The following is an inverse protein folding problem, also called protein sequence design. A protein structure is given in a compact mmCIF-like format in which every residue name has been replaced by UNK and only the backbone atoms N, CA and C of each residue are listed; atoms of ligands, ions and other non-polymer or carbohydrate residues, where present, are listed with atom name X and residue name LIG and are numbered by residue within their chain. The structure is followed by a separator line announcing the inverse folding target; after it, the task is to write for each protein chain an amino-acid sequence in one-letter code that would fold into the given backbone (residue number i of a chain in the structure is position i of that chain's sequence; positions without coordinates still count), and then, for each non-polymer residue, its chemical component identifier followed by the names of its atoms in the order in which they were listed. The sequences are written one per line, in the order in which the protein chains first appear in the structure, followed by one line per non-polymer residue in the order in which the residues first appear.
data_IF_790514834894
#
_entry.id   IF_790514834894
#
_cell.length_a   1.000
_cell.length_b   1.000
_cell.length_c   1.000
_cell.angle_alpha   90.00
_cell.angle_beta   90.00
_cell.angle_gamma   90.00
#
_symmetry.space_group_name_H-M   'P 1'
#
loop_
_entity.id
_entity.type
_entity.pdbx_description
1 polymer ?
#
# COMPACT_ATOMS: atom_id res chain seq x y z
N UNK A 1 20.85 -1.40 -10.85
CA UNK A 1 20.62 -0.90 -9.86
C UNK A 1 19.18 0.20 -9.84
N UNK A 2 18.45 0.88 -9.11
CA UNK A 2 16.86 0.91 -8.75
C UNK A 2 17.51 2.35 -9.12
N UNK A 3 17.04 3.18 -10.13
CA UNK A 3 16.52 4.67 -10.26
C UNK A 3 15.17 4.97 -10.20
N UNK A 4 15.05 6.19 -9.70
CA UNK A 4 14.37 7.21 -9.47
C UNK A 4 14.12 7.76 -10.39
N UNK A 5 12.68 7.55 -10.91
CA UNK A 5 12.10 8.79 -11.95
C UNK A 5 11.39 9.83 -11.96
N UNK A 6 11.64 10.64 -12.21
CA UNK A 6 11.21 11.90 -12.03
C UNK A 6 10.02 13.10 -13.15
N UNK A 7 8.67 12.63 -13.08
CA UNK A 7 7.95 13.73 -14.30
C UNK A 7 8.47 13.11 -15.31
N UNK A 8 8.58 11.98 -15.43
CA UNK A 8 8.52 11.00 -16.94
C UNK A 8 7.07 10.37 -16.70
N UNK A 9 6.66 9.84 -18.32
CA UNK A 9 5.76 9.19 -18.51
C UNK A 9 4.99 8.68 -19.73
N UNK A 10 6.34 7.41 -20.01
CA UNK A 10 6.68 7.39 -21.87
C UNK A 10 5.15 6.15 -22.47
N UNK A 11 4.74 5.79 -21.08
CA UNK A 11 3.74 4.70 -21.65
C UNK A 11 2.35 5.35 -22.20
N UNK A 12 2.08 4.85 -23.71
CA UNK A 12 0.32 5.43 -24.28
C UNK A 12 -0.76 5.32 -23.32
N UNK A 13 -0.63 4.32 -22.32
CA UNK A 13 -1.65 3.97 -21.43
C UNK A 13 -2.23 4.95 -20.31
N UNK A 14 -1.03 5.51 -19.60
CA UNK A 14 -0.55 6.57 -18.74
C UNK A 14 -1.56 8.01 -19.62
N UNK A 15 -2.43 8.72 -18.47
CA UNK A 15 -3.07 10.50 -19.13
C UNK A 15 -2.86 10.99 -17.75
N UNK A 16 -2.25 12.30 -18.07
CA UNK A 16 -2.28 13.24 -16.68
C UNK A 16 -2.95 14.47 -17.32
N UNK A 17 -2.99 15.40 -16.47
CA UNK A 17 -3.61 16.77 -16.76
C UNK A 17 -2.28 17.30 -16.64
N UNK A 18 -0.92 17.69 -16.37
CA UNK A 18 -0.18 18.47 -15.55
C UNK A 18 1.11 18.07 -16.20
N UNK A 19 1.62 17.01 -17.09
CA UNK A 19 2.56 16.37 -18.11
C UNK A 19 3.70 16.02 -17.07
N UNK A 20 2.72 15.08 -16.08
CA UNK A 20 3.58 13.89 -14.91
C UNK A 20 4.17 14.71 -13.79
N UNK A 21 3.72 16.07 -13.72
CA UNK A 21 4.72 16.90 -13.15
C UNK A 21 4.50 15.97 -11.44
N UNK A 22 5.47 15.78 -10.39
CA UNK A 22 5.12 15.39 -8.99
C UNK A 22 5.03 13.37 -9.25
N UNK A 23 5.10 13.35 -11.13
CA UNK A 23 5.24 12.12 -10.29
C UNK A 23 6.28 11.30 -10.17
N UNK A 24 6.58 10.08 -9.15
CA UNK A 24 7.64 9.74 -9.11
C UNK A 24 7.77 8.05 -9.14
N UNK A 25 8.42 7.26 -9.73
CA UNK A 25 8.82 5.90 -9.72
C UNK A 25 10.18 5.47 -9.79
N UNK A 26 10.23 4.06 -9.78
CA UNK A 26 11.21 3.45 -9.44
C UNK A 26 11.62 2.66 -10.82
N UNK A 27 12.75 2.73 -11.80
CA UNK A 27 13.03 1.44 -12.68
C UNK A 27 14.42 1.13 -12.46
N UNK A 28 14.36 -0.51 -12.52
CA UNK A 28 15.57 -1.26 -12.37
C UNK A 28 16.12 -1.37 -13.69
N UNK A 29 17.51 -0.83 -13.57
CA UNK A 29 18.67 -0.81 -14.42
C UNK A 29 19.85 -1.05 -14.30
N UNK A 30 19.95 -2.88 -15.23
CA UNK A 30 21.26 -3.64 -14.88
C UNK A 30 22.41 -2.98 -15.12
N UNK A 31 22.42 -1.84 -15.53
CA UNK A 31 23.72 -1.45 -16.15
C UNK A 31 24.22 0.18 -15.66
N UNK A 32 23.12 0.45 -14.55
CA UNK A 32 23.15 1.35 -14.18
C UNK A 32 23.85 1.49 -12.76
N UNK A 33 25.06 1.99 -12.50
CA UNK A 33 25.70 2.53 -11.24
C UNK A 33 27.17 1.91 -11.51
N UNK A 34 27.75 2.79 -10.89
CA UNK A 34 29.50 2.11 -10.63
C UNK A 34 29.78 0.93 -9.41
N UNK A 35 31.01 0.25 -9.84
CA UNK A 35 30.94 -1.28 -8.10
C UNK A 35 30.54 -0.35 -7.04
N UNK A 36 30.98 0.61 -7.15
CA UNK A 36 31.58 1.87 -5.59
C UNK A 36 30.06 1.79 -5.56
N UNK A 37 29.37 2.52 -6.28
CA UNK A 37 27.71 2.75 -6.42
C UNK A 37 27.07 1.13 -5.48
N UNK A 38 26.75 0.54 -6.33
CA UNK A 38 26.23 -0.79 -6.06
C UNK A 38 27.06 -1.05 -4.93
N UNK A 39 27.86 -1.33 -4.45
CA UNK A 39 28.33 -1.34 -3.41
C UNK A 39 28.06 -1.07 -2.05
N UNK A 40 28.17 0.62 -2.39
CA UNK A 40 27.29 1.42 -1.28
C UNK A 40 25.81 0.92 -1.01
N UNK A 41 25.13 0.73 -1.84
CA UNK A 41 23.31 0.39 -1.99
C UNK A 41 23.51 -1.10 -1.21
N UNK A 42 24.42 -2.08 -1.47
CA UNK A 42 24.48 -3.32 -0.45
C UNK A 42 24.84 -3.20 0.72
N UNK A 43 25.68 -1.96 1.55
CA UNK A 43 26.06 -1.87 2.66
C UNK A 43 24.80 -1.13 3.25
N UNK A 44 24.49 -0.36 2.56
CA UNK A 44 22.86 0.41 3.26
C UNK A 44 21.98 -0.51 3.66
N UNK A 45 21.62 -1.26 2.43
CA UNK A 45 20.48 -2.91 2.78
C UNK A 45 21.00 -3.55 4.13
N UNK A 46 22.36 -3.43 3.93
CA UNK A 46 22.69 -4.51 5.14
C UNK A 46 22.73 -3.77 6.42
N UNK A 47 23.15 -2.75 6.72
CA UNK A 47 23.13 -2.05 7.93
C UNK A 47 22.08 -1.63 8.49
N UNK A 48 20.69 -1.64 7.69
CA UNK A 48 19.15 -1.28 8.14
C UNK A 48 18.98 -2.86 8.26
N UNK A 49 19.13 -3.83 7.66
CA UNK A 49 18.60 -5.29 8.24
C UNK A 49 19.34 -5.57 9.52
N UNK A 50 20.29 -4.69 9.90
CA UNK A 50 21.33 -5.33 11.27
C UNK A 50 20.41 -4.30 12.15
N UNK A 51 20.10 -3.55 12.30
CA UNK A 51 19.57 -2.63 12.91
C UNK A 51 18.10 -2.66 12.84
N UNK A 52 17.63 -3.05 12.07
CA UNK A 52 15.96 -2.97 11.67
C UNK A 52 14.99 -3.27 12.86
N UNK A 53 15.25 -3.96 14.01
CA UNK A 53 14.49 -4.08 15.52
C UNK A 53 14.84 -2.57 16.18
N UNK A 54 15.57 -1.81 16.09
CA UNK A 54 16.38 -0.63 16.55
C UNK A 54 15.76 0.59 16.06
N UNK A 55 15.52 0.01 14.74
CA UNK A 55 14.49 1.53 13.26
C UNK A 55 14.02 0.68 12.71
N UNK A 56 13.11 0.79 12.74
CA UNK A 56 11.69 -0.22 11.57
C UNK A 56 12.08 0.93 10.44
N UNK A 57 11.91 2.15 10.81
CA UNK A 57 11.55 3.05 9.46
C UNK A 57 12.81 3.31 8.58
N UNK A 58 12.93 3.43 7.11
CA UNK A 58 13.88 3.87 6.33
C UNK A 58 14.41 4.77 6.26
N UNK A 59 15.27 5.45 5.71
CA UNK A 59 15.71 6.57 5.98
C UNK A 59 16.17 7.54 4.26
N UNK A 60 15.28 6.98 3.53
CA UNK A 60 15.56 6.79 1.96
C UNK A 60 16.88 7.49 1.61
N UNK A 61 17.36 6.24 1.76
CA UNK A 61 19.31 6.40 1.73
C UNK A 61 19.60 6.59 0.26
N UNK A 62 18.54 5.24 -0.39
CA UNK A 62 18.82 5.08 -2.29
C UNK A 62 18.42 6.54 -2.80
N UNK A 63 17.07 7.39 -2.72
CA UNK A 63 16.98 8.25 -3.01
C UNK A 63 18.26 9.47 -2.70
N UNK A 64 18.36 9.65 -1.68
CA UNK A 64 19.36 10.92 -1.12
C UNK A 64 20.80 10.68 -1.98
N UNK A 65 21.40 9.53 -2.15
CA UNK A 65 22.39 8.67 -2.40
C UNK A 65 22.29 9.74 -3.88
N UNK A 66 21.43 9.32 -4.70
CA UNK A 66 20.70 9.73 -6.31
C UNK A 66 21.35 11.30 -6.68
N UNK A 67 20.49 11.74 -6.05
CA UNK A 67 20.33 13.16 -5.64
C UNK A 67 21.61 14.09 -5.11
N UNK A 68 22.07 13.64 -3.70
CA UNK A 68 23.61 14.23 -3.78
C UNK A 68 24.24 13.88 -4.74
N UNK A 69 24.01 13.49 -6.09
CA UNK A 69 24.71 13.19 -7.18
C UNK A 69 24.45 14.14 -7.77
N UNK A 70 23.18 14.09 -8.27
CA UNK A 70 22.23 15.42 -9.34
C UNK A 70 22.28 16.57 -9.07
N UNK A 71 22.28 17.05 -7.76
CA UNK A 71 21.83 18.05 -7.56
C UNK A 71 23.35 18.59 -7.21
N UNK A 72 24.20 17.56 -6.87
CA UNK A 72 25.41 18.57 -6.00
C UNK A 72 25.01 19.05 -4.79
N UNK A 73 26.00 18.98 -3.91
CA UNK A 73 26.28 19.45 -2.35
C UNK A 73 26.50 20.75 -2.73
N UNK A 74 25.37 21.27 -2.58
CA UNK A 74 26.11 23.24 -1.70
C UNK A 74 27.45 23.16 -0.73
N UNK A 75 28.08 24.21 -0.20
CA UNK A 75 28.74 24.24 0.97
C UNK A 75 27.70 24.27 1.99
N UNK A 76 28.13 23.13 2.84
CA UNK A 76 26.90 23.01 4.28
C UNK A 76 28.53 23.47 5.46
N UNK A 77 28.01 24.36 6.33
CA UNK A 77 28.76 25.14 6.96
C UNK A 77 28.83 23.79 7.97
N UNK A 78 30.11 24.00 8.95
CA UNK A 78 30.41 22.94 9.74
C UNK A 78 29.30 23.25 10.99
N UNK A 79 29.44 22.27 11.57
CA UNK A 79 28.56 22.38 13.30
C UNK A 79 29.08 23.30 13.84
N UNK A 80 27.99 23.81 14.53
CA UNK A 80 28.73 24.84 15.96
C UNK A 80 28.48 24.20 17.05
N UNK A 81 28.67 23.17 17.78
CA UNK A 81 28.43 22.45 19.02
C UNK A 81 27.99 23.46 19.72
N UNK A 82 27.01 23.39 20.85
CA UNK A 82 27.02 24.03 22.21
C UNK A 82 26.53 22.92 23.25
N UNK A 83 27.01 23.60 24.12
CA UNK A 83 26.96 22.95 25.14
C UNK A 83 25.30 23.24 26.08
N UNK A 84 25.44 21.69 26.98
CA UNK A 84 23.91 21.92 27.64
C UNK A 84 23.37 23.37 28.58
N UNK A 85 24.74 24.27 29.04
CA UNK A 85 24.80 25.08 29.95
C UNK A 85 25.07 26.63 28.80
N UNK A 86 24.95 26.31 27.84
CA UNK A 86 25.97 27.74 27.00
C UNK A 86 24.13 28.10 26.23
N UNK A 87 24.37 29.64 26.44
CA UNK A 87 23.39 30.34 25.64
C UNK A 87 23.38 30.62 24.23
N UNK A 88 22.28 29.97 23.80
CA UNK A 88 22.21 29.69 21.93
C UNK A 88 22.52 30.84 21.38
N UNK A 89 23.60 31.30 20.56
CA UNK A 89 23.45 32.78 19.66
C UNK A 89 22.97 32.79 18.35
N UNK A 90 22.10 33.96 18.12
CA UNK A 90 21.50 33.93 16.81
C UNK A 90 22.45 33.12 15.55
N UNK A 91 23.64 33.56 15.63
CA UNK A 91 24.80 32.85 14.65
C UNK A 91 25.13 31.30 14.56
N UNK A 92 24.63 30.68 15.69
CA UNK A 92 24.40 29.28 15.83
C UNK A 92 23.22 28.07 15.40
N UNK A 93 21.92 29.67 15.53
CA UNK A 93 20.69 29.07 15.45
C UNK A 93 20.86 29.49 13.24
N UNK A 94 21.16 30.22 13.04
CA UNK A 94 21.33 30.77 11.41
C UNK A 94 22.52 29.64 10.90
N UNK A 95 23.71 29.20 11.13
CA UNK A 95 23.93 28.32 10.85
C UNK A 95 23.56 27.06 10.91
N UNK A 96 22.79 26.37 11.93
CA UNK A 96 22.27 25.08 11.78
C UNK A 96 21.17 25.14 10.84
N UNK A 97 20.25 26.44 10.56
CA UNK A 97 19.43 26.67 9.55
C UNK A 97 20.11 26.60 8.17
N UNK A 98 20.86 27.01 8.04
CA UNK A 98 21.38 27.15 6.96
C UNK A 98 22.04 25.27 6.38
N UNK A 99 22.67 24.87 7.29
CA UNK A 99 22.77 23.50 7.05
C UNK A 99 21.59 22.60 6.82
N UNK A 100 20.69 22.95 7.44
CA UNK A 100 18.97 22.14 7.51
C UNK A 100 19.07 22.45 6.27
N UNK A 101 18.57 23.58 5.73
CA UNK A 101 17.83 24.22 4.22
C UNK A 101 18.91 23.91 3.22
N UNK A 102 20.28 24.29 3.42
CA UNK A 102 20.91 23.55 1.96
C UNK A 102 20.65 21.78 1.67
N UNK A 103 21.19 21.16 2.87
CA UNK A 103 20.94 19.61 2.74
C UNK A 103 19.37 19.22 2.32
N UNK A 104 18.18 20.02 2.87
CA UNK A 104 17.51 19.56 2.32
C UNK A 104 16.54 20.29 1.01
N UNK A 105 17.48 21.26 0.25
CA UNK A 105 17.08 22.00 -0.83
C UNK A 105 17.55 20.89 -1.86
N UNK A 106 18.77 20.03 -1.24
CA UNK A 106 19.72 18.98 -2.29
C UNK A 106 18.61 17.79 -2.56
N UNK A 107 17.79 17.73 -1.73
CA UNK A 107 16.68 16.58 -1.54
C UNK A 107 15.61 16.91 -3.01
N UNK A 108 15.74 18.34 -3.46
CA UNK A 108 14.22 18.93 -4.52
C UNK A 108 14.33 17.94 -5.74
N UNK A 109 13.33 17.67 -6.08
CA UNK A 109 13.54 17.07 -7.21
C UNK A 109 13.30 18.18 -8.95
N UNK A 110 13.85 17.72 -10.21
CA UNK A 110 13.81 18.65 -10.97
C UNK A 110 12.34 19.45 -11.19
N UNK A 111 11.22 19.10 -11.24
CA UNK A 111 10.32 19.27 -11.25
C UNK A 111 9.42 20.00 -10.47
N UNK A 112 10.46 20.56 -9.16
CA UNK A 112 10.30 21.55 -7.73
C UNK A 112 9.48 20.68 -6.59
N UNK A 113 9.10 19.20 -6.31
CA UNK A 113 8.73 18.49 -5.21
C UNK A 113 10.01 18.10 -4.55
N UNK A 114 9.18 17.68 -3.54
CA UNK A 114 10.48 16.33 -2.23
C UNK A 114 10.17 15.31 -2.74
N UNK A 115 10.58 14.19 -3.52
CA UNK A 115 10.29 13.05 -3.55
C UNK A 115 10.75 12.19 -2.51
N UNK A 116 9.51 11.70 -1.55
CA UNK A 116 9.75 11.27 -0.31
C UNK A 116 8.79 9.88 -0.05
N UNK A 117 8.83 8.76 0.63
CA UNK A 117 7.81 7.55 0.96
C UNK A 117 6.64 8.21 1.67
N UNK A 118 5.80 7.55 1.30
CA UNK A 118 4.54 7.17 2.08
C UNK A 118 3.90 6.47 1.90
N UNK A 119 4.66 5.36 3.14
CA UNK A 119 4.44 3.98 3.48
C UNK A 119 4.33 3.95 4.59
N UNK A 120 4.42 2.13 5.04
CA UNK A 120 4.55 1.69 6.69
C UNK A 120 3.60 1.21 6.71
N UNK A 121 1.90 0.93 6.54
CA UNK A 121 0.89 0.05 6.70
C UNK A 121 1.79 -1.16 5.93
N UNK A 122 1.54 -2.34 6.68
CA UNK A 122 2.12 -3.81 6.28
C UNK A 122 0.81 -4.38 5.33
N UNK A 123 -0.55 -3.40 5.02
CA UNK A 123 -1.35 -4.41 4.63
C UNK A 123 -1.73 -3.37 2.95
N UNK A 124 -0.61 -2.56 2.43
CA UNK A 124 -0.81 -2.23 1.57
C UNK A 124 0.06 -3.08 0.45
N UNK A 125 1.13 -3.46 0.70
CA UNK A 125 2.09 -4.57 -0.77
C UNK A 125 0.73 -6.52 -0.68
N UNK A 126 0.45 -6.64 0.02
CA UNK A 126 0.34 -7.91 0.45
C UNK A 126 -1.34 -8.08 -0.80
N UNK A 127 -2.14 -7.05 0.05
CA UNK A 127 -3.45 -7.20 -1.08
C UNK A 127 -3.35 -6.76 -2.59
N UNK A 128 -2.13 -6.00 -2.73
CA UNK A 128 -1.50 -5.67 -4.45
C UNK A 128 -0.91 -7.31 -4.96
N UNK A 129 -0.26 -7.49 -4.36
CA UNK A 129 0.16 -8.82 -4.79
C UNK A 129 -0.64 -9.86 -4.51
N UNK A 130 -1.62 -10.16 -3.47
CA UNK A 130 -2.50 -10.94 -4.06
C UNK A 130 -3.80 -10.79 -5.35
N UNK A 131 -4.09 -9.30 -5.47
CA UNK A 131 -4.88 -8.54 -6.87
C UNK A 131 -3.64 -9.17 -8.19
N UNK A 132 -2.54 -8.77 -7.88
CA UNK A 132 -1.74 -9.41 -9.33
C UNK A 132 -1.79 -10.57 -9.57
N UNK A 133 -1.96 -11.52 -8.45
CA UNK A 133 -2.06 -12.88 -8.61
C UNK A 133 -3.01 -13.65 -9.38
N UNK A 134 -4.28 -13.14 -8.57
CA UNK A 134 -5.08 -13.63 -9.22
C UNK A 134 -5.83 -13.06 -10.43
N UNK A 135 -5.01 -12.34 -10.82
CA UNK A 135 -5.64 -11.75 -12.72
C UNK A 135 -4.49 -12.22 -13.29
N UNK A 136 -3.69 -12.97 -12.53
CA UNK A 136 -2.41 -13.12 -14.20
C UNK A 136 -1.50 -12.30 -14.15
N UNK A 137 -1.20 -11.22 -13.64
CA UNK A 137 -0.71 -10.10 -14.12
C UNK A 137 0.84 -9.76 -13.10
N UNK A 138 1.35 -10.88 -12.15
CA UNK A 138 2.14 -10.82 -11.71
C UNK A 138 3.42 -10.79 -12.45
N UNK A 139 3.60 -11.51 -13.93
CA UNK A 139 4.79 -11.42 -14.89
C UNK A 139 4.81 -10.13 -15.60
N UNK A 140 3.37 -9.22 -15.30
CA UNK A 140 3.25 -8.27 -16.66
C UNK A 140 4.02 -7.28 -15.49
N UNK A 141 3.98 -7.00 -14.23
CA UNK A 141 4.15 -5.86 -13.80
C UNK A 141 5.49 -5.79 -12.99
N UNK A 142 5.63 -7.11 -11.94
CA UNK A 142 6.44 -7.47 -11.38
C UNK A 142 7.78 -8.16 -12.18
N UNK A 143 8.83 -7.55 -12.12
CA UNK A 143 10.14 -7.90 -13.01
C UNK A 143 10.80 -9.14 -11.51
N UNK A 144 12.04 -9.59 -11.87
CA UNK A 144 12.22 -10.62 -10.93
C UNK A 144 13.10 -9.33 -9.97
N UNK A 145 13.03 -8.29 -9.99
CA UNK A 145 14.03 -7.22 -9.16
C UNK A 145 13.02 -6.73 -8.40
N UNK A 146 11.48 -6.66 -8.67
CA UNK A 146 10.67 -5.95 -7.77
C UNK A 146 10.37 -7.48 -6.82
N UNK A 147 10.49 -8.29 -7.59
CA UNK A 147 10.02 -9.64 -5.68
C UNK A 147 11.33 -9.65 -5.13
N UNK A 148 12.44 -9.60 -5.34
CA UNK A 148 13.42 -9.38 -4.50
C UNK A 148 13.37 -8.40 -3.63
N UNK A 149 13.07 -6.97 -4.06
CA UNK A 149 12.99 -6.40 -3.15
C UNK A 149 11.42 -6.25 -2.57
N UNK A 150 10.32 -6.58 -2.95
CA UNK A 150 9.35 -6.77 -1.96
C UNK A 150 9.35 -8.09 -1.05
N UNK A 151 10.19 -9.15 -1.25
CA UNK A 151 10.31 -10.24 -0.50
C UNK A 151 11.22 -9.88 0.80
N UNK A 152 12.39 -8.46 0.09
CA UNK A 152 13.23 -8.00 0.94
C UNK A 152 12.34 -7.10 2.10
N UNK A 153 11.64 -6.04 1.79
CA UNK A 153 10.88 -5.07 2.38
C UNK A 153 10.30 -6.31 3.15
N UNK A 154 9.18 -7.00 3.15
CA UNK A 154 8.45 -8.05 4.04
C UNK A 154 9.15 -8.92 5.09
N UNK A 155 10.28 -9.29 4.55
CA UNK A 155 11.61 -9.81 5.55
C UNK A 155 11.75 -8.70 6.82
N UNK A 156 12.40 -7.93 6.48
CA UNK A 156 12.80 -6.44 6.92
C UNK A 156 11.78 -6.07 8.16
N UNK A 157 10.51 -5.98 7.96
CA UNK A 157 9.59 -6.17 8.86
C UNK A 157 8.53 -7.21 9.34
N UNK A 158 9.54 -8.18 9.26
CA UNK A 158 9.15 -9.10 10.15
C UNK A 158 9.54 -9.30 11.65
N UNK A 159 8.91 -9.66 12.63
CA UNK A 159 9.08 -8.84 14.11
C UNK A 159 9.76 -9.91 14.90
N UNK A 160 10.43 -10.24 15.56
CA UNK A 160 11.14 -11.29 16.60
C UNK A 160 10.43 -12.37 17.19
N UNK A 161 9.43 -12.37 17.25
CA UNK A 161 8.18 -13.43 17.82
C UNK A 161 7.76 -13.85 16.26
N UNK A 162 8.69 -13.60 15.23
CA UNK A 162 7.86 -14.32 13.62
C UNK A 162 6.49 -13.27 12.75
N UNK A 163 6.01 -12.88 13.67
CA UNK A 163 4.45 -12.21 12.96
C UNK A 163 5.03 -10.58 12.59
N UNK A 164 3.46 -10.08 11.78
CA UNK A 164 3.85 -8.71 11.44
C UNK A 164 2.72 -8.31 12.18
N UNK A 165 3.16 -6.90 11.78
CA UNK A 165 2.23 -5.78 12.50
C UNK A 165 1.21 -5.36 11.97
N UNK A 166 0.34 -4.55 11.94
CA UNK A 166 -1.09 -3.83 10.89
C UNK A 166 0.27 -2.43 10.29
N UNK A 167 1.20 -2.10 10.88
CA UNK A 167 2.47 -1.02 10.13
C UNK A 167 3.81 -1.87 10.72
N UNK A 168 4.82 -0.85 10.01
CA UNK A 168 6.05 -1.27 10.02
C UNK A 168 6.27 -1.55 11.82
N UNK A 169 5.60 -0.16 12.86
CA UNK A 169 6.32 -0.36 14.49
C UNK A 169 5.19 -0.49 14.57
N UNK A 170 4.44 -1.90 14.32
CA UNK A 170 3.46 -2.48 15.25
C UNK A 170 3.69 -3.50 15.73
N UNK A 171 3.41 -4.13 16.62
CA UNK A 171 3.04 -5.39 17.33
C UNK A 171 2.35 -6.67 16.36
N UNK A 172 3.00 -7.76 16.25
CA UNK A 172 2.06 -9.06 15.32
C UNK A 172 0.84 -9.18 15.46
N UNK A 173 0.26 -8.86 14.42
CA UNK A 173 -1.12 -9.27 14.21
C UNK A 173 -1.98 -10.44 13.20
N UNK A 174 -3.13 -10.52 13.57
CA UNK A 174 -3.41 -12.26 12.92
C UNK A 174 -3.87 -11.20 11.27
N UNK A 175 -3.77 -10.08 11.17
CA UNK A 175 -4.02 -9.68 9.98
C UNK A 175 -2.92 -9.28 8.97
N UNK A 176 -1.80 -8.25 10.05
CA UNK A 176 -0.18 -8.18 9.19
C UNK A 176 0.34 -9.62 9.13
N UNK A 177 0.68 -10.50 9.75
CA UNK A 177 0.93 -12.20 10.04
C UNK A 177 0.37 -12.35 9.01
N UNK A 178 -1.15 -13.16 8.62
CA UNK A 178 -1.52 -13.77 7.74
C UNK A 178 -1.63 -13.30 6.16
N UNK A 179 -1.71 -12.04 5.98
CA UNK A 179 -1.52 -11.54 4.83
C UNK A 179 0.10 -11.38 3.97
N UNK A 180 0.71 -11.14 5.14
CA UNK A 180 2.39 -11.10 4.67
C UNK A 180 2.67 -12.35 4.18
N UNK A 181 2.67 -13.55 4.88
CA UNK A 181 2.99 -14.81 4.77
C UNK A 181 2.36 -15.33 3.30
N UNK A 182 0.85 -14.89 3.24
CA UNK A 182 0.45 -15.67 1.94
C UNK A 182 1.20 -14.34 0.75
N UNK A 183 1.65 -13.42 1.30
CA UNK A 183 2.00 -12.41 -0.12
C UNK A 183 3.34 -13.04 -0.84
N UNK A 184 4.37 -13.32 0.69
CA UNK A 184 5.52 -13.92 0.38
C UNK A 184 5.45 -15.40 -0.62
N UNK A 185 4.32 -16.58 0.23
CA UNK A 185 4.29 -17.47 -0.72
C UNK A 185 3.84 -17.42 -2.32
N UNK A 186 3.12 -16.40 -2.71
CA UNK A 186 2.70 -15.71 -3.80
C UNK A 186 3.91 -14.84 -5.12
N UNK A 187 4.28 -14.33 -4.05
CA UNK A 187 6.02 -13.83 -4.68
C UNK A 187 6.88 -14.97 -5.17
N UNK A 188 7.04 -15.96 -4.75
CA UNK A 188 7.38 -17.47 -4.66
C UNK A 188 8.78 -18.00 -3.47
N UNK A 189 8.54 -17.32 -2.37
CA UNK A 189 9.02 -18.05 -1.06
C UNK A 189 7.94 -19.56 -0.77
N UNK A 190 9.00 -20.32 -0.70
CA UNK A 190 8.74 -21.71 0.24
C UNK A 190 8.29 -21.72 1.35
N UNK A 191 7.67 -22.79 2.47
CA UNK A 191 6.85 -22.95 3.42
C UNK A 191 7.92 -22.56 4.68
N UNK A 192 9.41 -23.37 4.18
CA UNK A 192 10.72 -23.07 5.10
C UNK A 192 11.73 -22.06 4.97
N UNK A 193 11.50 -21.48 3.51
CA UNK A 193 12.33 -20.22 3.48
C UNK A 193 12.41 -19.23 4.27
N UNK A 194 13.46 -18.39 3.36
CA UNK A 194 14.20 -16.90 4.24
C UNK A 194 14.96 -17.26 5.71
N UNK A 195 15.81 -16.03 5.95
CA UNK A 195 16.91 -16.07 6.61
C UNK A 195 16.44 -16.55 8.82
N UNK A 196 16.84 -17.36 9.08
CA UNK A 196 16.56 -18.18 10.26
C UNK A 196 15.12 -18.72 10.23
N UNK A 197 15.00 -19.49 9.56
CA UNK A 197 13.42 -20.12 9.29
C UNK A 197 12.15 -18.57 9.17
N UNK A 198 12.54 -17.76 8.71
CA UNK A 198 11.63 -16.97 8.76
C UNK A 198 10.14 -16.82 8.33
N UNK A 199 9.74 -18.14 7.29
CA UNK A 199 8.66 -18.47 6.84
C UNK A 199 8.01 -19.22 7.56
N UNK A 200 8.93 -20.29 8.19
CA UNK A 200 8.47 -20.95 9.00
C UNK A 200 7.91 -20.48 10.25
N UNK A 201 8.82 -19.85 10.66
CA UNK A 201 8.12 -18.94 12.00
C UNK A 201 6.81 -17.64 12.15
N UNK A 202 6.99 -17.29 10.95
CA UNK A 202 5.53 -16.55 10.41
C UNK A 202 4.41 -17.70 10.61
N UNK A 203 4.22 -19.19 9.51
CA UNK A 203 3.24 -19.69 9.93
C UNK A 203 3.15 -20.42 11.30
N UNK A 204 4.10 -20.68 11.94
CA UNK A 204 3.98 -21.01 13.57
C UNK A 204 3.71 -19.79 14.62
N UNK A 205 3.90 -18.73 14.02
CA UNK A 205 3.19 -17.70 14.56
C UNK A 205 1.57 -17.68 14.63
N UNK A 206 1.29 -17.67 12.89
CA UNK A 206 -0.03 -17.83 12.79
C UNK A 206 -0.77 -18.91 13.03
N UNK A 207 -0.58 -19.98 13.64
CA UNK A 207 -1.05 -21.21 13.76
C UNK A 207 -1.24 -21.40 15.46
N UNK A 208 -0.13 -20.42 16.20
CA UNK A 208 -0.31 -20.77 17.74
C UNK A 208 -1.02 -19.85 18.50
N UNK A 209 -1.74 -18.56 17.12
CA UNK A 209 -2.90 -17.59 17.60
C UNK A 209 -4.13 -18.01 16.73
N UNK A 210 -4.26 -19.07 16.43
CA UNK A 210 -5.65 -20.10 16.38
C UNK A 210 -5.72 -19.92 14.85
N UNK A 211 -4.61 -19.84 14.31
CA UNK A 211 -4.68 -19.54 12.28
C UNK A 211 -6.07 -18.55 11.61
N UNK A 212 -5.69 -18.25 10.50
CA UNK A 212 -6.46 -17.42 9.76
C UNK A 212 -7.83 -16.94 9.54
N UNK A 213 -8.17 -18.04 10.39
CA UNK A 213 -9.79 -18.29 10.68
C UNK A 213 -10.26 -16.86 12.20
N UNK A 214 -9.37 -16.46 12.62
CA UNK A 214 -9.27 -15.04 12.95
C UNK A 214 -8.96 -14.20 12.93
N UNK A 215 -8.25 -13.92 11.24
CA UNK A 215 -7.92 -13.01 10.80
C UNK A 215 -9.72 -11.59 10.39
N UNK A 216 -9.30 -10.56 10.69
CA UNK A 216 -10.03 -9.68 10.75
C UNK A 216 -10.66 -9.21 9.07
N UNK A 217 -11.85 -8.60 9.00
CA UNK A 217 -13.01 -8.32 7.84
C UNK A 217 -12.33 -8.45 6.23
N UNK A 218 -11.37 -7.45 6.67
CA UNK A 218 -10.42 -7.10 5.43
C UNK A 218 -9.65 -8.42 4.77
N UNK A 219 -8.69 -8.76 5.88
CA UNK A 219 -8.18 -10.19 5.47
C UNK A 219 -9.06 -11.27 4.78
N UNK A 220 -10.36 -11.40 5.82
CA UNK A 220 -11.32 -12.66 5.54
C UNK A 220 -11.50 -11.78 3.61
N UNK A 221 -11.88 -10.61 3.24
CA UNK A 221 -12.24 -10.37 2.69
C UNK A 221 -11.05 -10.97 1.11
N UNK A 222 -9.87 -10.25 1.49
CA UNK A 222 -8.76 -10.94 0.49
C UNK A 222 -8.63 -12.14 0.62
N UNK A 223 -8.71 -13.01 1.45
CA UNK A 223 -8.13 -14.67 1.63
C UNK A 223 -9.75 -15.16 0.52
N UNK A 224 -10.40 -14.67 0.76
CA UNK A 224 -11.91 -15.36 -0.31
C UNK A 224 -11.58 -14.96 -1.77
N UNK A 225 -10.93 -13.64 -1.83
CA UNK A 225 -10.71 -13.20 -3.72
C UNK A 225 -9.63 -14.20 -3.88
N UNK A 226 -8.41 -14.52 -3.18
CA UNK A 226 -7.49 -15.78 -3.63
C UNK A 226 -8.23 -16.88 -3.58
N UNK A 227 -8.92 -17.53 -3.05
CA UNK A 227 -9.75 -18.52 -2.72
C UNK A 227 -9.23 -19.32 -1.67
N UNK A 228 -8.53 -19.01 -0.59
CA UNK A 228 -7.85 -20.28 0.71
C UNK A 228 -9.38 -19.12 1.97
N UNK A 229 -10.28 -19.14 1.44
CA UNK A 229 -11.45 -18.64 2.74
C UNK A 229 -12.36 -18.33 1.93
N UNK A 230 -13.91 -18.56 2.68
CA UNK A 230 -14.62 -18.95 1.92
C UNK A 230 -15.91 -17.39 2.29
N UNK A 231 -16.71 -17.30 1.14
CA UNK A 231 -17.28 -16.18 1.14
C UNK A 231 -18.33 -16.35 2.36
N UNK A 232 -18.75 -17.29 2.77
CA UNK A 232 -20.02 -17.79 3.97
C UNK A 232 -19.27 -17.04 5.21
N UNK A 233 -18.02 -17.11 5.41
CA UNK A 233 -17.07 -16.58 6.76
C UNK A 233 -17.07 -15.61 6.70
N UNK A 234 -17.79 -14.33 5.88
CA UNK A 234 -17.49 -12.78 5.55
C UNK A 234 -18.67 -12.57 6.39
N UNK A 235 -18.66 -11.32 7.02
CA UNK A 235 -19.76 -9.74 7.34
C UNK A 235 -20.46 -9.81 5.91
N UNK A 236 -22.06 -10.03 5.28
CA UNK A 236 -22.54 -9.36 3.74
C UNK A 236 -21.77 -7.89 3.64
N UNK A 237 -20.99 -7.63 2.23
CA UNK A 237 -21.04 -6.51 1.54
C UNK A 237 -22.04 -6.54 0.73
N UNK A 238 -23.30 -5.96 0.45
CA UNK A 238 -24.08 -5.63 -0.14
C UNK A 238 -24.24 -4.74 -1.11
N UNK A 239 -23.67 -5.30 -2.31
CA UNK A 239 -23.57 -3.96 -3.29
C UNK A 239 -25.38 -2.66 -3.86
N UNK A 240 -26.25 -3.39 -3.28
CA UNK A 240 -27.78 -2.78 -3.15
C UNK A 240 -27.72 -1.76 -2.49
N UNK A 241 -27.01 -1.54 -1.49
CA UNK A 241 -26.58 0.28 -0.70
C UNK A 241 -26.61 1.20 -1.64
N UNK A 242 -25.75 1.18 -3.00
CA UNK A 242 -25.57 1.57 -3.60
C UNK A 242 -26.91 2.55 -4.59
N UNK A 243 -28.31 1.26 -4.52
CA UNK A 243 -29.35 1.44 -5.33
C UNK A 243 -30.39 2.34 -4.01
N UNK A 244 -29.80 2.24 -3.07
CA UNK A 244 -30.79 3.34 -1.82
C UNK A 244 -30.87 4.83 -2.31
N UNK A 245 -32.19 5.33 -2.20
CA UNK A 245 -32.22 6.86 -1.43
C UNK A 245 -31.17 7.72 -0.46
N UNK A 246 -30.16 8.79 -1.18
CA UNK A 246 -29.23 9.29 -0.44
C UNK A 246 -30.26 9.56 1.33
N UNK A 247 -31.33 9.88 1.11
CA UNK A 247 -31.83 9.91 2.56
C UNK A 247 -31.63 8.78 3.46
N UNK A 248 -31.08 7.41 3.26
CA UNK A 248 -30.64 6.23 3.87
C UNK A 248 -29.08 6.83 4.73
N UNK A 249 -29.07 6.61 6.05
CA UNK A 249 -28.20 6.97 6.77
C UNK A 249 -26.58 5.83 6.32
N UNK A 250 -27.40 4.41 5.74
CA UNK A 250 -26.26 3.23 5.22
C UNK A 250 -26.22 3.81 3.78
N UNK A 251 -26.83 4.76 3.30
CA UNK A 251 -26.12 4.75 1.53
C UNK A 251 -24.71 4.98 1.63
N UNK A 252 -23.93 4.39 0.97
CA UNK A 252 -22.90 4.83 0.90
C UNK A 252 -22.00 6.35 0.42
N UNK A 253 -22.75 6.87 -0.39
CA UNK A 253 -22.90 8.16 -0.51
C UNK A 253 -22.69 9.00 1.09
N UNK A 254 -23.09 9.05 1.69
CA UNK A 254 -22.92 9.41 3.16
C UNK A 254 -21.47 9.22 3.97
N UNK A 255 -20.75 8.35 3.32
CA UNK A 255 -19.70 7.48 4.13
C UNK A 255 -18.78 8.52 3.68
N UNK A 256 -17.40 8.71 5.07
CA UNK A 256 -16.17 9.09 4.46
C UNK A 256 -15.45 8.92 3.02
N UNK A 257 -15.05 9.76 2.38
CA UNK A 257 -15.24 9.22 0.40
C UNK A 257 -14.14 8.23 0.45
N UNK A 258 -12.75 7.57 1.17
CA UNK A 258 -11.90 6.88 1.68
C UNK A 258 -12.76 5.18 1.60
N UNK A 259 -13.88 5.56 2.72
CA UNK A 259 -14.67 4.18 3.00
C UNK A 259 -15.84 3.64 1.69
N UNK A 260 -16.18 5.15 1.43
CA UNK A 260 -16.66 4.68 0.30
C UNK A 260 -16.15 4.09 -0.97
N UNK A 261 -15.28 4.64 -1.02
CA UNK A 261 -14.55 3.97 -2.39
C UNK A 261 -13.86 2.63 -2.08
N UNK A 262 -13.52 2.28 -1.46
CA UNK A 262 -13.30 0.77 -0.87
C UNK A 262 -14.10 -0.06 -0.86
N UNK A 263 -15.07 -0.04 -0.45
CA UNK A 263 -16.71 -0.26 0.00
C UNK A 263 -16.88 -0.74 -1.54
N UNK A 264 -16.80 0.26 -2.53
CA UNK A 264 -17.38 -0.38 -3.67
C UNK A 264 -17.06 -1.17 -4.47
N UNK A 265 -15.78 -1.55 -4.78
CA UNK A 265 -15.23 -2.66 -5.66
C UNK A 265 -15.21 -4.40 -4.75
N UNK A 266 -14.79 -3.55 -3.66
CA UNK A 266 -15.18 -4.77 -2.52
C UNK A 266 -16.28 -5.46 -2.32
N UNK A 267 -17.76 -4.97 -2.47
CA UNK A 267 -19.06 -4.75 -2.60
C UNK A 267 -19.42 -5.59 -3.75
N UNK A 268 -18.74 -5.02 -4.98
CA UNK A 268 -18.54 -5.47 -6.44
C UNK A 268 -18.47 -7.17 -6.37
N UNK A 269 -17.15 -7.14 -5.50
CA UNK A 269 -16.69 -8.70 -5.65
C UNK A 269 -17.15 -9.63 -4.67
N UNK A 270 -17.53 -8.75 -3.75
CA UNK A 270 -18.20 -9.85 -3.03
C UNK A 270 -19.87 -10.13 -3.24
N UNK A 271 -20.53 -9.37 -4.10
CA UNK A 271 -21.64 -9.35 -4.74
C UNK A 271 -21.43 -10.54 -5.92
N UNK A 272 -20.60 -11.02 -6.65
CA UNK A 272 -20.34 -11.69 -7.50
C UNK A 272 -19.87 -12.72 -7.28
N UNK A 273 -19.36 -12.89 -5.89
CA UNK A 273 -18.54 -14.15 -5.27
C UNK A 273 -17.56 -14.17 -6.08
N UNK A 274 -16.46 -13.51 -6.07
CA UNK A 274 -14.81 -13.44 -6.68
C UNK A 274 -14.73 -14.55 -6.03
N UNK A 275 -13.28 -15.45 -6.95
CA UNK A 275 -12.73 -16.15 -6.08
C UNK A 275 -11.69 -16.56 -7.68
N UNK A 276 -10.38 -16.52 -7.23
CA UNK A 276 -9.54 -16.22 -8.02
C UNK A 276 -8.77 -17.69 -8.55
N UNK A 277 -7.92 -18.04 -9.31
CA UNK A 277 -7.64 -19.33 -9.69
C UNK A 277 -7.09 -20.28 -8.41
N UNK A 278 -7.69 -21.70 -8.65
CA UNK A 278 -7.35 -22.69 -7.61
C UNK A 278 -5.81 -23.02 -8.52
N UNK A 279 -4.22 -22.49 -7.50
CA UNK A 279 -3.51 -23.10 -8.04
C UNK A 279 -2.65 -23.78 -7.03
N UNK A 280 -1.80 -24.71 -7.47
CA UNK A 280 -0.72 -25.47 -6.41
C UNK A 280 -0.40 -24.55 -5.23
N UNK A 281 -0.23 -23.57 -5.12
CA UNK A 281 0.17 -22.33 -3.67
C UNK A 281 -1.15 -22.06 -3.23
N UNK A 282 -2.16 -21.92 -3.85
CA UNK A 282 -3.62 -21.99 -3.06
C UNK A 282 -3.88 -23.26 -2.41
N UNK A 283 -4.16 -24.25 -3.01
CA UNK A 283 -4.18 -25.25 -2.28
C UNK A 283 -2.90 -25.86 -0.86
N UNK A 284 -1.74 -25.34 -0.82
CA UNK A 284 -1.07 -25.62 -0.52
C UNK A 284 -1.01 -24.43 1.17
N UNK A 285 -1.22 -23.11 0.18
CA UNK A 285 -2.08 -22.48 1.76
C UNK A 285 -3.16 -22.75 2.67
N UNK A 286 -4.08 -23.45 1.90
CA UNK A 286 -5.07 -24.43 2.44
C UNK A 286 -5.13 -25.50 3.71
N UNK A 287 -3.98 -25.75 3.32
CA UNK A 287 -2.89 -27.15 4.73
C UNK A 287 -1.91 -26.18 5.86
N UNK A 288 -1.30 -25.31 5.41
CA UNK A 288 -0.31 -24.34 5.98
C UNK A 288 -1.10 -23.60 7.05
N UNK A 289 -1.89 -22.91 6.95
CA UNK A 289 -2.27 -21.93 7.57
C UNK A 289 -3.49 -21.85 8.64
N UNK A 290 -3.72 -22.72 8.71
CA UNK A 290 -5.04 -23.36 9.18
C UNK A 290 -4.69 -24.61 10.77
N UNK A 291 -5.61 -24.19 11.56
CA UNK A 291 -5.45 -25.29 13.03
C UNK A 291 -6.44 -26.58 13.12
N UNK A 292 -7.60 -26.42 11.92
CA UNK A 292 -8.29 -27.38 11.60
C UNK A 292 -8.03 -28.00 9.88
N UNK A 293 -8.56 -28.97 9.65
CA UNK A 293 -8.24 -29.13 8.10
C UNK A 293 -9.99 -28.36 7.75
N UNK A 294 -8.89 -27.49 6.38
CA UNK A 294 -9.92 -26.33 5.73
C UNK A 294 -11.79 -26.96 5.42
N UNK A 295 -12.00 -28.41 4.77
CA UNK A 295 -12.94 -28.99 4.52
C UNK A 295 -14.04 -29.11 5.44
N UNK A 296 -13.28 -29.08 6.61
CA UNK A 296 -14.13 -29.39 7.86
C UNK A 296 -14.53 -28.07 8.89
N UNK A 297 -14.05 -26.81 8.08
CA UNK A 297 -14.43 -25.53 8.92
C UNK A 297 -15.49 -25.25 8.26
N UNK A 298 -16.86 -24.40 9.64
CA UNK A 298 -17.91 -24.41 9.48
C UNK A 298 -18.11 -22.38 9.45
N UNK A 299 -18.14 -22.30 7.79
CA UNK A 299 -17.45 -20.52 7.82
C UNK A 299 -18.57 -19.97 8.09
N UNK A 300 -20.04 -20.05 8.65
CA UNK A 300 -20.76 -19.10 8.82
C UNK A 300 -20.26 -18.85 10.45
N UNK A 301 -20.04 -19.55 10.95
CA UNK A 301 -19.55 -19.38 12.80
C UNK A 301 -18.74 -18.31 12.74
N UNK A 302 -17.45 -17.87 11.64
CA UNK A 302 -16.41 -17.06 11.76
C UNK A 302 -16.94 -15.85 11.25
N UNK A 303 -18.37 -15.32 11.33
CA UNK A 303 -18.40 -13.98 10.37
C UNK A 303 -17.59 -12.54 11.58
N UNK A 304 -17.87 -12.83 12.67
CA UNK A 304 -17.76 -12.37 14.20
C UNK A 304 -16.35 -12.31 14.41
N UNK A 305 -15.91 -13.91 14.22
CA UNK A 305 -14.47 -14.12 14.79
C UNK A 305 -13.03 -13.06 14.87
N UNK A 306 -12.65 -12.59 15.31
CA UNK A 306 -11.31 -11.72 14.76
C UNK A 306 -10.52 -12.50 16.33
N UNK A 307 -8.92 -12.11 16.07
CA UNK A 307 -7.60 -12.55 16.58
C UNK A 307 -8.02 -11.26 17.88
N UNK A 308 -7.70 -11.30 19.34
CA UNK A 308 -7.97 -9.81 20.05
C UNK A 308 -6.57 -9.05 20.01
N UNK A 309 -5.32 -9.40 19.41
CA UNK A 309 -4.66 -8.53 18.45
C UNK A 309 -5.05 -7.40 17.39
N UNK A 310 -5.75 -7.95 16.79
CA UNK A 310 -6.67 -6.68 15.78
C UNK A 310 -7.67 -6.49 16.09
N UNK A 311 -8.50 -6.94 17.50
CA UNK A 311 -9.50 -5.62 18.03
C UNK A 311 -9.36 -4.84 18.73
N UNK A 312 -8.98 -3.55 17.45
CA UNK A 312 -9.26 -1.94 18.20
C UNK A 312 -10.34 -1.43 18.40
N UNK A 313 -11.27 -1.59 17.97
CA UNK A 313 -12.66 -1.26 18.22
C UNK A 313 -13.95 -2.62 18.68
N UNK A 314 -13.93 -2.74 19.78
CA UNK A 314 -14.86 -4.23 20.13
C UNK A 314 -16.29 -3.51 19.56
N UNK A 315 -16.89 -4.32 18.61
CA UNK A 315 -18.09 -4.02 18.20
C UNK A 315 -18.96 -4.24 19.18
N UNK A 316 -20.22 -3.28 19.30
CA UNK A 316 -21.10 -3.55 20.13
C UNK A 316 -22.35 -4.50 19.75
N UNK A 317 -23.28 -4.51 20.21
CA UNK A 317 -24.24 -5.38 20.08
C UNK A 317 -24.93 -5.09 18.30
N UNK A 318 -24.96 -3.89 17.91
CA UNK A 318 -25.75 -3.72 16.85
C UNK A 318 -25.50 -4.14 15.26
N UNK A 319 -24.11 -3.84 14.85
CA UNK A 319 -23.87 -4.75 14.06
C UNK A 319 -23.98 -6.07 14.11
N UNK A 320 -23.88 -6.92 15.12
CA UNK A 320 -24.32 -8.61 14.75
C UNK A 320 -25.57 -9.17 14.58
N UNK A 321 -26.97 -8.44 14.88
CA UNK A 321 -27.71 -8.07 14.57
C UNK A 321 -28.27 -7.60 12.66
N UNK A 322 -27.80 -6.54 12.73
CA UNK A 322 -27.73 -5.86 11.32
C UNK A 322 -27.03 -6.87 10.22
N UNK A 323 -25.71 -7.46 10.54
CA UNK A 323 -25.15 -8.82 9.48
C UNK A 323 -25.92 -10.15 9.90
N UNK A 324 -26.29 -10.30 10.87
CA UNK A 324 -27.26 -11.48 11.11
C UNK A 324 -28.73 -11.36 10.06
N UNK A 325 -29.59 -10.04 9.97
CA UNK A 325 -30.21 -9.96 9.29
C UNK A 325 -29.95 -10.06 7.65
N UNK A 326 -29.25 -9.45 7.43
CA UNK A 326 -28.98 -9.36 5.82
C UNK A 326 -28.24 -10.71 6.00
N UNK A 327 -27.29 -11.35 6.16
CA UNK A 327 -27.19 -12.85 6.15
C UNK A 327 -28.53 -13.97 6.19
N UNK A 328 -29.37 -13.82 6.74
CA UNK A 328 -29.98 -14.61 7.02
C UNK A 328 -31.73 -14.23 6.33
N UNK A 329 -31.82 -12.95 6.31
CA UNK A 329 -32.73 -12.88 5.25
C UNK A 329 -32.73 -12.12 3.81
N UNK A 330 -31.94 -11.25 4.00
CA UNK A 330 -31.45 -10.39 2.58
C UNK A 330 -30.90 -11.43 1.68
N UNK A 331 -29.41 -11.84 1.78
CA UNK A 331 -29.07 -12.37 1.11
C UNK A 331 -29.21 -13.46 0.43
N UNK A 332 -30.57 -14.69 0.85
CA UNK A 332 -31.24 -15.63 0.39
C UNK A 332 -32.25 -14.94 -0.80
N UNK A 333 -33.10 -13.86 -0.30
CA UNK A 333 -34.15 -13.09 -1.02
C UNK A 333 -33.48 -12.52 -2.45
N UNK A 334 -32.32 -12.36 -1.82
CA UNK A 334 -31.26 -11.56 -3.32
C UNK A 334 -30.65 -12.40 -4.27
N UNK A 335 -30.65 -14.06 -3.96
CA UNK A 335 -30.72 -14.97 -4.80
C UNK A 335 -31.30 -15.48 -5.38
N UNK A 336 -32.52 -15.36 -5.23
CA UNK A 336 -34.06 -15.92 -6.10
C UNK A 336 -34.48 -14.91 -6.86
N UNK A 337 -34.94 -14.92 -8.13
CA UNK A 337 -35.77 -14.49 -9.33
C UNK A 337 -37.16 -13.81 -8.57
N UNK A 338 -37.59 -13.08 -8.58
CA UNK A 338 -36.79 -12.07 -9.83
C UNK A 338 -36.06 -11.10 -8.55
N UNK A 339 -35.53 -11.25 -7.68
CA UNK A 339 -35.21 -10.17 -6.71
C UNK A 339 -33.46 -10.40 -7.24
N UNK A 340 -32.91 -11.57 -7.83
CA UNK A 340 -31.64 -10.80 -8.59
C UNK A 340 -30.96 -10.45 -9.17
N UNK A 341 -32.10 -9.25 -9.91
CA UNK A 341 -32.49 -8.50 -10.86
C UNK A 341 -31.68 -7.17 -10.35
N UNK A 342 -32.08 -7.10 -8.35
CA UNK A 342 -31.51 -6.08 -7.71
C UNK A 342 -30.01 -6.39 -7.52
N UNK A 343 -29.74 -6.77 -7.51
CA UNK A 343 -27.79 -7.64 -7.30
C UNK A 343 -27.27 -7.59 -8.28
N UNK A 344 -28.10 -7.75 -9.25
CA UNK A 344 -27.31 -7.48 -11.52
C UNK A 344 -27.58 -6.22 -11.48
N UNK A 345 -28.28 -5.15 -11.12
CA UNK A 345 -28.11 -3.67 -10.96
C UNK A 345 -27.33 -2.81 -10.05
N UNK A 346 -27.23 -3.57 -9.18
CA UNK A 346 -26.33 -2.92 -7.96
C UNK A 346 -25.24 -2.96 -8.38
N UNK A 347 -24.57 -4.51 -8.94
CA UNK A 347 -23.52 -4.97 -9.69
C UNK A 347 -22.88 -3.95 -10.88
N UNK A 348 -23.66 -3.65 -11.37
CA UNK A 348 -23.67 -2.93 -12.76
C UNK A 348 -23.65 -1.42 -12.01
N UNK A 349 -24.02 -0.82 -11.44
CA UNK A 349 -23.75 0.56 -10.26
C UNK A 349 -22.31 0.73 -9.70
N UNK A 350 -22.18 -0.46 -9.61
CA UNK A 350 -20.94 -0.11 -8.57
C UNK A 350 -19.30 -0.07 -9.67
N UNK A 351 -19.85 -0.86 -10.98
CA UNK A 351 -19.04 -1.31 -11.78
C UNK A 351 -18.78 0.48 -12.23
N UNK A 352 -19.42 0.85 -12.94
CA UNK A 352 -20.15 2.52 -13.19
C UNK A 352 -19.29 3.49 -12.32
N UNK A 353 -19.50 3.15 -10.95
CA UNK A 353 -18.92 4.12 -9.96
C UNK A 353 -17.53 3.68 -10.14
N UNK A 354 -16.50 2.59 -10.45
CA UNK A 354 -15.33 2.45 -10.47
C UNK A 354 -14.68 2.81 -11.67
N UNK A 355 -15.62 2.64 -12.82
CA UNK A 355 -15.30 3.25 -14.19
C UNK A 355 -14.91 4.72 -13.67
N UNK A 356 -15.87 5.39 -13.63
CA UNK A 356 -16.19 7.00 -13.01
C UNK A 356 -14.66 7.35 -11.94
N UNK A 357 -14.42 6.78 -10.93
CA UNK A 357 -13.25 7.02 -10.21
C UNK A 357 -12.03 6.73 -11.03
N UNK A 358 -11.78 5.48 -11.44
CA UNK A 358 -10.86 5.64 -12.87
C UNK A 358 -10.49 6.56 -13.87
N UNK A 359 -11.56 7.01 -14.31
CA UNK A 359 -11.43 8.30 -15.11
C UNK A 359 -11.01 9.67 -14.29
N UNK A 360 -11.42 9.82 -13.33
CA UNK A 360 -11.45 11.39 -12.46
C UNK A 360 -10.11 11.16 -12.26
N UNK A 361 -9.66 9.93 -11.34
CA UNK A 361 -8.12 9.81 -10.87
C UNK A 361 -7.28 9.59 -11.97
N UNK A 362 -7.44 9.47 -13.30
CA UNK A 362 -6.59 8.61 -14.42
C UNK A 362 -5.89 7.18 -13.79
N UNK A 363 -6.77 6.61 -13.37
CA UNK A 363 -6.11 5.43 -12.91
C UNK A 363 -5.06 4.92 -11.82
N UNK A 364 -5.31 6.45 -11.44
CA UNK A 364 -4.25 6.37 -9.76
C UNK A 364 -5.66 5.94 -8.63
N UNK A 365 -6.74 6.07 -8.96
CA UNK A 365 -7.16 5.96 -7.53
C UNK A 365 -7.25 7.09 -6.35
N UNK A 366 -7.97 6.67 -5.25
CA UNK A 366 -8.21 7.58 -3.96
C UNK A 366 -6.59 7.01 -3.06
N UNK A 367 -5.95 5.35 -3.35
CA UNK A 367 -4.92 4.95 -2.93
C UNK A 367 -4.94 3.65 -2.57
N UNK A 368 -3.80 2.68 -2.66
CA UNK A 368 -4.08 1.29 -2.80
C UNK A 368 -5.03 0.26 -2.35
N UNK A 369 -5.37 0.50 -1.56
CA UNK A 369 -6.32 -0.08 -1.08
C UNK A 369 -7.67 -0.67 -2.02
N UNK A 370 -8.06 0.51 -2.27
CA UNK A 370 -8.93 0.69 -3.24
C UNK A 370 -8.52 0.41 -5.18
N UNK A 371 -7.58 0.55 -5.26
CA UNK A 371 -6.45 0.08 -6.74
C UNK A 371 -6.67 -1.20 -6.19
N UNK A 372 -6.09 -1.49 -5.49
CA UNK A 372 -5.82 -3.66 -5.30
C UNK A 372 -7.38 -4.22 -6.23
N UNK A 373 -8.56 -3.21 -5.14
CA UNK A 373 -9.75 -4.15 -5.14
C UNK A 373 -10.40 -4.02 -7.00
N UNK A 374 -10.25 -2.60 -6.97
CA UNK A 374 -10.48 -2.00 -8.42
C UNK A 374 -9.74 -2.57 -9.68
N UNK A 375 -8.74 -3.21 -9.66
CA UNK A 375 -7.57 -4.34 -10.64
C UNK A 375 -8.59 -5.52 -10.64
N UNK A 376 -9.12 -6.14 -9.80
CA UNK A 376 -9.42 -7.50 -9.64
C UNK A 376 -10.94 -7.13 -10.42
N UNK A 377 -11.74 -5.87 -9.98
CA UNK A 377 -13.29 -6.09 -10.33
C UNK A 377 -12.85 -5.36 -12.49
N UNK A 378 -12.09 -4.38 -12.01
CA UNK A 378 -11.94 -4.40 -14.01
C UNK A 378 -11.26 -5.50 -14.90
N UNK A 379 -10.59 -6.60 -13.80
CA UNK A 379 -10.39 -7.82 -14.75
C UNK A 379 -11.43 -8.72 -14.88
N UNK A 380 -12.40 -8.97 -13.91
CA UNK A 380 -13.57 -9.63 -13.57
C UNK A 380 -14.36 -9.34 -14.65
N UNK A 381 -14.53 -7.81 -14.69
CA UNK A 381 -15.05 -7.03 -16.36
C UNK A 381 -14.95 -7.84 -17.45
N UNK A 382 -13.41 -7.75 -17.89
CA UNK A 382 -13.02 -8.25 -18.92
C UNK A 382 -11.34 -8.14 -18.79
N UNK A 383 -10.53 -9.26 -18.94
CA UNK A 383 -9.06 -9.55 -18.87
C UNK A 383 -8.34 -8.77 -19.52
N UNK A 384 -8.68 -8.08 -20.81
CA UNK A 384 -8.25 -7.45 -22.08
C UNK A 384 -8.85 -6.28 -22.21
N UNK A 385 -9.53 -5.54 -20.80
CA UNK A 385 -10.28 -4.25 -21.05
C UNK A 385 -9.27 -3.28 -21.10
N UNK A 386 -9.59 -1.89 -21.52
CA UNK A 386 -8.59 -1.01 -21.76
C UNK A 386 -8.52 -0.14 -20.15
N UNK A 387 -9.20 -0.50 -19.13
CA UNK A 387 -9.42 -0.42 -17.81
C UNK A 387 -8.29 -1.01 -17.29
N UNK A 388 -8.57 -2.23 -17.23
CA UNK A 388 -7.47 -2.92 -16.46
C UNK A 388 -6.09 -3.05 -17.01
N UNK A 389 -5.39 -2.48 -18.11
CA UNK A 389 -4.44 -2.40 -18.71
C UNK A 389 -3.59 -0.97 -18.18
N UNK A 390 -4.54 0.09 -18.42
CA UNK A 390 -4.60 1.92 -17.61
C UNK A 390 -3.71 1.39 -16.11
N UNK A 391 -5.07 0.21 -15.20
CA UNK A 391 -4.59 0.33 -13.98
C UNK A 391 -3.30 -0.24 -13.78
N UNK A 392 -2.94 -1.78 -14.38
CA UNK A 392 -1.86 -1.92 -14.16
C UNK A 392 -0.67 -0.85 -14.62
N UNK A 393 -0.34 0.20 -15.47
CA UNK A 393 0.47 0.88 -16.32
C UNK A 393 0.63 2.05 -14.93
N UNK A 394 -0.18 2.07 -13.75
CA UNK A 394 -0.24 2.98 -12.95
C UNK A 394 0.62 2.38 -11.62
N UNK A 395 0.72 1.12 -11.78
CA UNK A 395 1.18 0.84 -10.41
C UNK A 395 2.45 1.11 -10.20
N UNK A 396 3.85 0.78 -11.18
CA UNK A 396 4.92 1.81 -10.42
C UNK A 396 4.71 3.00 -9.76
N UNK A 397 3.59 4.13 -10.38
CA UNK A 397 3.49 5.01 -9.00
C UNK A 397 3.72 4.97 -7.58
N UNK A 398 3.23 3.93 -7.23
CA UNK A 398 2.67 3.28 -6.34
C UNK A 398 4.00 2.48 -5.41
N UNK A 399 5.20 1.98 -6.22
CA UNK A 399 6.12 1.79 -5.61
C UNK A 399 7.46 2.69 -5.36
N UNK A 400 7.61 2.17 -3.93
CA UNK A 400 8.99 3.23 -3.07
C UNK A 400 10.05 2.44 -2.78
N UNK A 401 11.37 2.25 -3.46
CA UNK A 401 12.49 1.84 -3.12
C UNK A 401 13.68 2.29 -1.89
N UNK A 402 13.93 1.45 -0.99
CA UNK A 402 14.82 2.29 -0.22
C UNK A 402 15.39 1.14 0.84
N UNK A 403 16.22 1.49 1.46
CA UNK A 403 17.73 0.38 2.14
C UNK A 403 16.72 -0.79 2.57
N UNK A 404 15.70 -0.76 2.98
CA UNK A 404 14.60 -1.76 3.39
C UNK A 404 13.82 -2.52 2.17
N UNK A 405 13.99 -2.34 1.33
CA UNK A 405 13.10 -2.69 0.23
C UNK A 405 12.50 -2.39 -0.50
N UNK A 406 11.41 -3.15 -1.40
CA UNK A 406 10.28 -2.00 -2.00
C UNK A 406 8.88 -2.43 -1.52
N UNK A 407 8.42 -1.31 -1.02
CA UNK A 407 7.17 -1.53 -0.39
C UNK A 407 6.14 -0.75 -1.15
N UNK A 408 5.39 -0.49 -1.07
CA UNK A 408 3.96 0.13 -1.76
C UNK A 408 3.31 1.12 -1.03
N UNK A 409 2.91 2.24 -1.31
CA UNK A 409 2.51 3.68 -1.01
C UNK A 409 0.98 3.88 -1.06
N UNK A 410 0.49 4.50 0.13
CA UNK A 410 -1.14 4.43 -0.32
C UNK A 410 -1.08 5.37 -1.31
N UNK A 411 -0.54 6.51 -1.17
CA UNK A 411 -0.54 7.52 -2.66
C UNK A 411 0.93 8.42 -2.12
N UNK A 412 1.69 9.76 -3.21
CA UNK A 412 3.03 9.74 -2.60
C UNK A 412 2.28 11.19 -2.15
N UNK A 413 2.64 12.31 -1.40
CA UNK A 413 2.83 13.07 -0.60
C UNK A 413 3.48 14.77 -0.79
N UNK A 414 3.67 14.35 -1.87
CA UNK A 414 4.33 15.48 -2.69
C UNK A 414 3.75 17.18 -2.75
N UNK A 415 2.24 17.65 -2.81
CA UNK A 415 2.21 18.52 -2.65
C UNK A 415 1.94 18.81 -0.86
N UNK A 416 1.47 17.50 -0.67
CA UNK A 416 1.89 18.02 1.33
C UNK A 416 3.51 18.35 1.62
N UNK A 417 4.14 17.68 1.67
CA UNK A 417 5.77 18.06 1.99
C UNK A 417 5.73 19.21 1.11
N UNK A 418 5.48 19.94 -0.21
CA UNK A 418 6.01 20.98 -0.61
C UNK A 418 5.53 21.97 -0.01
N UNK A 419 4.23 21.58 0.33
CA UNK A 419 3.67 23.23 1.56
C UNK A 419 4.10 23.10 2.15
N UNK A 420 4.42 22.33 3.49
CA UNK A 420 5.11 22.75 4.54
C UNK A 420 6.60 23.23 4.06
N UNK A 421 7.47 22.69 3.05
CA UNK A 421 8.57 22.85 2.82
C UNK A 421 8.87 24.75 2.68
N UNK A 422 7.93 24.71 1.76
CA UNK A 422 8.07 25.92 1.49
C UNK A 422 7.58 27.30 2.79
N UNK A 423 6.69 26.88 3.71
CA UNK A 423 6.47 27.51 5.19
C UNK A 423 7.79 27.91 5.69
N UNK A 424 8.45 26.23 6.20
CA UNK A 424 9.43 26.17 6.86
C UNK A 424 10.38 26.91 5.99
N UNK A 425 10.79 27.27 5.18
CA UNK A 425 12.08 27.80 4.36
C UNK A 425 11.66 29.19 4.55
N UNK A 426 10.53 29.66 4.38
CA UNK A 426 10.21 31.44 4.61
C UNK A 426 10.08 31.50 5.79
N UNK A 427 9.59 30.90 7.01
CA UNK A 427 9.67 31.01 8.07
C UNK A 427 11.30 31.40 9.45
N UNK A 428 12.36 30.95 8.30
CA UNK A 428 13.85 30.44 8.60
C UNK A 428 14.07 32.14 8.45
N UNK A 429 13.72 33.00 7.91
CA UNK A 429 14.12 34.55 7.31
C UNK A 429 15.50 34.47 6.50
N UNK A 430 15.24 33.40 5.87
CA UNK A 430 16.84 32.86 5.15
C UNK A 430 16.18 32.89 3.66
N UNK A 431 15.21 33.02 3.03
CA UNK A 431 14.33 32.58 2.09
C UNK A 431 15.27 33.55 0.80
N UNK A 432 15.91 34.69 1.34
CA UNK A 432 16.57 35.20 0.07
C UNK A 432 17.70 33.95 -0.96
N UNK A 433 18.26 33.57 0.07
CA UNK A 433 19.01 32.47 -0.27
C UNK A 433 19.42 31.03 -1.01
N UNK A 434 17.62 30.98 -0.32
CA UNK A 434 16.89 29.67 -0.88
C UNK A 434 16.01 29.82 -2.10
N UNK A 435 15.94 30.75 -2.13
CA UNK A 435 14.66 31.68 -3.77
C UNK A 435 14.74 30.50 -4.92
N UNK A 436 15.87 30.12 -5.26
CA UNK A 436 15.88 28.89 -6.45
C UNK A 436 15.14 28.00 -6.37
N UNK A 437 15.29 27.22 -4.63
CA UNK A 437 14.41 25.96 -4.39
C UNK A 437 13.03 26.64 -4.24
N UNK A 438 12.30 27.65 -3.93
CA UNK A 438 10.99 28.36 -3.36
C UNK A 438 10.54 28.50 -4.96
N UNK A 439 11.25 28.88 -5.85
CA UNK A 439 10.93 29.16 -7.58
C UNK A 439 10.44 28.18 -7.91
N UNK A 440 11.00 27.00 -7.60
CA UNK A 440 10.82 25.61 -8.22
C UNK A 440 9.60 25.11 -7.56
N UNK A 441 9.61 25.23 -6.36
CA UNK A 441 8.63 24.88 -5.75
C UNK A 441 7.33 25.28 -5.71
N UNK A 442 6.96 26.75 -6.17
CA UNK A 442 6.20 27.73 -6.75
C UNK A 442 5.87 26.70 -7.87
N UNK A 443 6.96 26.64 -8.79
CA UNK A 443 5.94 25.84 -10.14
C UNK A 443 5.44 24.94 -9.95
N UNK A 444 6.11 24.00 -9.26
CA UNK A 444 5.26 22.96 -8.84
C UNK A 444 3.64 22.63 -8.43
N UNK A 445 3.65 23.75 -7.60
CA UNK A 445 2.13 24.25 -6.85
C UNK A 445 1.62 24.81 -8.11
N UNK A 446 2.03 25.49 -8.95
CA UNK A 446 1.02 26.37 -9.94
C UNK A 446 0.35 24.91 -11.04
N UNK A 447 1.66 24.29 -10.91
CA UNK A 447 1.32 23.13 -12.14
C UNK A 447 0.58 22.21 -11.58
N UNK A 448 0.27 22.13 -10.31
CA UNK A 448 -0.15 21.14 -9.75
C UNK A 448 -2.15 21.06 -8.92
N UNK A 449 -2.39 22.83 -9.71
CA UNK A 449 -3.63 23.22 -8.77
C UNK A 449 -4.13 22.65 -9.97
N UNK A 450 -5.44 21.72 -9.01
CA UNK A 450 -6.67 21.17 -9.65
C UNK A 450 -7.69 21.93 -10.28
#
# INVERSE_FOLDING_TARGET
MWKLKIAEGKDPLLSTSNNFIGRQHWEFDPEAGTPEERAEVERLRSEFKRDRFKRQQSSDLLMRLQFKKENGCGYIPAAIKIKDEEVISEQAITTTLRRALTFYSMLQAKDGHWPAESAGSCFFLPPLVLALYVTGAMNRVLTLEHRKEMIRYLYNHQNEDGGWGLHIEGNSTMFGSGISYVALRLLGEGPEDGEDMAMARGRKWILDHGGVINIPSWGKFWLCVLGIYEWDGCNPLPPEMLLLPKIFPIHPGNFMSYSRLTFIPMAYLYGKRFVGPETEVVRSLRQEIYTHPYHRIHWNSLRFLCAKEDVNYPPNAMPYYMYGFIQNFVEPVLKIWPFSIVREKALKRALDQIHYEDQCSHYMDIGITVKAAAIVACWDEGPNSEAFRRHLARLPDYFWVAEDGMKVQSFGSQTWDLSFSIRAILSSNLYEEYWPTLKKAHQFLKASQV
#
